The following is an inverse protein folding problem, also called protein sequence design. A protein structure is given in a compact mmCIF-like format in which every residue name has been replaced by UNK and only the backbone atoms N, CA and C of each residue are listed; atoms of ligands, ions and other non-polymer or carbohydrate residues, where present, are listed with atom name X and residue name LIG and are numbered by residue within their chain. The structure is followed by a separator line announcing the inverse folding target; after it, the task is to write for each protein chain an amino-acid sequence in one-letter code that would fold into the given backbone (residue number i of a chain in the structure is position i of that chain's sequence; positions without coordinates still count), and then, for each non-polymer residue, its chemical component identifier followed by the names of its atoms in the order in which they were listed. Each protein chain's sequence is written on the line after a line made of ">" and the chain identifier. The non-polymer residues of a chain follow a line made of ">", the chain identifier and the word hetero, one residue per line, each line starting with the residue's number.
data_IF_089466565515
#
_entry.id   IF_089466565515
#
_cell.length_a   1.000
_cell.length_b   1.000
_cell.length_c   1.000
_cell.angle_alpha   90.00
_cell.angle_beta   90.00
_cell.angle_gamma   90.00
#
_symmetry.space_group_name_H-M   'P 1'
#
loop_
_entity.id
_entity.type
_entity.pdbx_description
1 polymer ?
#
# COMPACT_ATOMS: atom_id res chain seq x y z
N UNK A 1 3.98 -9.27 -5.40
CA UNK A 1 4.53 -9.51 -6.86
C UNK A 1 5.40 -11.46 -6.51
N UNK A 2 5.57 -11.76 -7.96
CA UNK A 2 5.76 -12.91 -7.92
C UNK A 2 7.68 -12.64 -8.94
N UNK A 3 8.31 -13.55 -8.19
CA UNK A 3 9.58 -13.43 -9.82
C UNK A 3 8.91 -13.98 -10.78
N UNK A 4 10.12 -13.44 -11.49
CA UNK A 4 9.62 -14.18 -12.99
C UNK A 4 10.35 -15.87 -13.67
N UNK A 5 11.10 -15.56 -12.83
CA UNK A 5 11.50 -17.30 -12.87
C UNK A 5 10.68 -18.14 -12.19
N UNK A 6 9.95 -18.26 -10.52
CA UNK A 6 9.19 -18.80 -10.49
C UNK A 6 7.80 -18.99 -11.01
N UNK A 7 7.46 -17.42 -11.83
CA UNK A 7 6.13 -17.30 -12.95
C UNK A 7 6.21 -18.72 -13.72
N UNK A 8 7.78 -17.91 -14.24
CA UNK A 8 8.05 -19.61 -15.69
C UNK A 8 7.54 -20.79 -15.54
N UNK A 9 8.66 -21.30 -13.64
CA UNK A 9 8.33 -22.54 -13.78
C UNK A 9 6.61 -23.03 -13.39
N UNK A 10 5.85 -22.24 -13.01
CA UNK A 10 4.53 -22.45 -12.71
C UNK A 10 3.54 -22.60 -13.46
N UNK A 11 4.22 -21.52 -15.19
CA UNK A 11 3.57 -21.60 -16.39
C UNK A 11 4.48 -21.64 -17.45
N UNK A 12 5.04 -22.41 -18.14
CA UNK A 12 6.30 -22.36 -19.18
C UNK A 12 5.71 -21.61 -20.00
N UNK A 13 4.51 -21.50 -20.44
CA UNK A 13 4.16 -20.73 -21.53
C UNK A 13 3.63 -19.20 -21.46
N UNK A 14 4.03 -18.89 -19.93
CA UNK A 14 3.74 -17.29 -20.31
C UNK A 14 4.69 -16.32 -20.61
N UNK A 15 3.83 -15.41 -21.41
CA UNK A 15 4.45 -13.86 -21.98
C UNK A 15 4.42 -13.14 -20.99
N UNK A 16 5.69 -12.20 -21.03
CA UNK A 16 6.29 -11.12 -20.48
C UNK A 16 5.89 -10.02 -21.43
N UNK A 17 5.17 -9.18 -20.90
CA UNK A 17 4.91 -7.97 -21.80
C UNK A 17 5.52 -6.67 -20.73
N UNK A 18 6.25 -5.73 -21.89
CA UNK A 18 6.09 -4.70 -21.07
C UNK A 18 5.01 -3.94 -20.34
N UNK A 19 5.24 -3.29 -19.41
CA UNK A 19 3.53 -2.24 -19.24
C UNK A 19 3.96 -0.90 -19.68
N UNK A 20 2.69 -0.59 -20.20
CA UNK A 20 2.81 0.98 -20.63
C UNK A 20 2.49 1.68 -19.53
N UNK A 21 2.94 2.41 -19.00
CA UNK A 21 2.91 2.97 -17.43
C UNK A 21 1.96 4.50 -18.11
N UNK A 22 2.77 5.07 -19.33
CA UNK A 22 1.89 6.15 -19.56
C UNK A 22 0.13 6.16 -19.59
N UNK A 23 -0.28 5.02 -20.51
CA UNK A 23 -1.26 4.52 -20.62
C UNK A 23 -2.01 4.40 -18.85
N UNK A 24 -1.72 3.63 -18.34
CA UNK A 24 -1.95 3.33 -16.92
C UNK A 24 -2.04 4.49 -16.34
N UNK A 25 -1.07 5.57 -16.52
CA UNK A 25 -1.22 6.66 -15.78
C UNK A 25 -2.58 7.64 -15.96
N UNK A 26 -3.00 7.49 -17.36
CA UNK A 26 -4.01 8.43 -18.20
C UNK A 26 -5.22 7.38 -17.55
N UNK A 27 -5.38 6.38 -17.69
CA UNK A 27 -6.52 5.76 -17.39
C UNK A 27 -6.72 5.71 -15.43
N UNK A 28 -6.03 5.85 -14.82
CA UNK A 28 -5.85 6.46 -13.16
C UNK A 28 -6.45 7.81 -13.63
N UNK A 29 -5.86 8.64 -14.05
CA UNK A 29 -6.41 9.72 -14.13
C UNK A 29 -7.79 9.94 -14.08
N UNK A 30 -8.11 9.42 -15.01
CA UNK A 30 -9.87 9.27 -15.56
C UNK A 30 -10.56 8.62 -14.80
N UNK A 31 -10.43 7.65 -13.94
CA UNK A 31 -10.88 7.44 -13.13
C UNK A 31 -11.09 8.22 -11.70
N UNK A 32 -9.71 8.88 -11.37
CA UNK A 32 -9.52 10.16 -10.24
C UNK A 32 -10.82 11.10 -10.55
N UNK A 33 -10.76 11.24 -12.05
CA UNK A 33 -11.31 12.52 -12.25
C UNK A 33 -12.83 12.32 -11.92
N UNK A 34 -13.68 11.33 -12.21
CA UNK A 34 -14.63 10.42 -12.39
C UNK A 34 -15.40 10.68 -10.47
N UNK A 35 -14.68 10.09 -9.76
CA UNK A 35 -14.76 9.98 -8.07
C UNK A 35 -15.12 10.97 -7.56
N UNK A 36 -13.68 11.98 -7.96
CA UNK A 36 -13.83 13.47 -7.28
C UNK A 36 -15.33 13.91 -7.51
N UNK A 37 -16.13 14.07 -8.60
CA UNK A 37 -17.23 14.71 -9.29
C UNK A 37 -18.41 14.32 -7.63
N UNK A 38 -18.28 13.30 -7.14
CA UNK A 38 -18.97 12.77 -5.94
C UNK A 38 -18.92 12.96 -4.53
N UNK A 39 -17.40 13.90 -4.33
CA UNK A 39 -17.33 14.14 -2.70
C UNK A 39 -15.89 14.36 -2.78
N UNK A 40 -15.05 14.56 -1.46
CA UNK A 40 -13.93 14.16 -1.22
C UNK A 40 -13.52 13.03 -1.26
N UNK A 41 -11.94 13.21 -2.33
CA UNK A 41 -11.67 12.16 -2.98
C UNK A 41 -9.83 11.73 -1.89
N UNK A 42 -9.68 11.07 -1.79
CA UNK A 42 -7.72 10.64 -0.87
C UNK A 42 -7.78 8.99 -1.84
N UNK A 43 -6.70 10.03 -2.88
CA UNK A 43 -6.45 8.67 -3.95
C UNK A 43 -5.02 7.85 -2.70
N UNK A 44 -5.07 6.91 -2.78
CA UNK A 44 -4.31 5.70 -2.37
C UNK A 44 -3.25 5.18 -2.68
N UNK A 45 -3.55 4.79 -4.26
CA UNK A 45 -2.23 4.58 -4.95
C UNK A 45 -3.06 4.68 -6.68
N UNK A 46 -2.07 4.06 -7.68
CA UNK A 46 -2.72 4.43 -9.05
C UNK A 46 -4.00 3.69 -9.38
N UNK A 47 -4.64 2.62 -8.87
CA UNK A 47 -6.34 1.91 -8.87
C UNK A 47 -6.68 1.71 -7.80
N UNK A 48 -6.68 2.70 -6.40
CA UNK A 48 -7.17 3.02 -5.20
C UNK A 48 -7.54 4.30 -4.77
N UNK A 49 -8.59 4.06 -4.53
CA UNK A 49 -9.17 5.93 -3.65
C UNK A 49 -10.34 5.49 -2.94
N UNK A 50 -10.46 6.63 -1.57
CA UNK A 50 -11.45 6.49 -0.82
C UNK A 50 -12.18 7.74 -1.33
N UNK A 51 -13.82 7.88 -1.46
CA UNK A 51 -14.11 9.08 -1.69
C UNK A 51 -15.30 8.71 -0.44
N UNK A 52 -15.69 10.07 -0.11
CA UNK A 52 -16.06 10.60 1.23
C UNK A 52 -17.70 10.68 0.73
N UNK A 53 -18.63 10.06 1.24
CA UNK A 53 -20.08 9.79 0.82
C UNK A 53 -20.96 10.47 1.54
N UNK A 54 -20.64 11.27 2.92
CA UNK A 54 -20.77 11.23 4.06
C UNK A 54 -22.14 12.49 4.36
N UNK A 55 -21.56 13.10 3.06
CA UNK A 55 -23.27 14.29 3.02
C UNK A 55 -24.21 14.18 2.11
N UNK A 56 -24.03 12.83 1.10
CA UNK A 56 -24.90 12.23 0.05
C UNK A 56 -26.28 11.67 1.05
N UNK A 57 -27.45 12.19 0.68
CA UNK A 57 -29.07 11.43 0.88
C UNK A 57 -29.26 9.56 0.68
N UNK A 58 -28.32 9.34 -0.11
CA UNK A 58 -28.73 7.96 -0.83
C UNK A 58 -27.00 7.46 -1.48
N UNK A 59 -25.91 7.20 -0.08
CA UNK A 59 -24.60 6.87 -0.56
C UNK A 59 -24.52 5.10 -1.36
N UNK A 60 -25.46 4.48 -0.89
CA UNK A 60 -25.50 3.21 -1.56
C UNK A 60 -26.05 3.50 -3.20
N UNK A 61 -27.16 3.72 -3.11
CA UNK A 61 -27.32 4.39 -4.86
C UNK A 61 -26.51 4.96 -5.66
N UNK A 62 -25.77 6.11 -4.86
CA UNK A 62 -24.54 6.36 -5.49
C UNK A 62 -23.76 5.59 -5.68
N UNK A 63 -22.94 5.06 -4.75
CA UNK A 63 -21.99 3.58 -5.11
C UNK A 63 -22.05 2.79 -6.57
N UNK A 64 -23.45 2.51 -6.82
CA UNK A 64 -23.84 1.74 -7.70
C UNK A 64 -23.57 2.67 -9.07
N UNK A 65 -23.79 3.94 -8.98
CA UNK A 65 -23.92 4.83 -10.00
C UNK A 65 -22.51 5.22 -10.31
N UNK A 66 -21.66 5.31 -9.58
CA UNK A 66 -20.28 5.53 -9.92
C UNK A 66 -19.39 4.31 -10.38
N UNK A 67 -19.73 3.42 -9.88
CA UNK A 67 -19.39 2.14 -10.85
C UNK A 67 -19.82 2.18 -12.10
N UNK A 68 -21.41 1.77 -12.41
CA UNK A 68 -21.94 2.27 -13.67
C UNK A 68 -21.05 2.97 -14.97
N UNK A 69 -20.83 4.28 -13.93
CA UNK A 69 -19.69 5.29 -14.59
C UNK A 69 -18.07 5.07 -15.11
N UNK A 70 -17.68 4.69 -13.71
CA UNK A 70 -16.40 3.90 -14.15
C UNK A 70 -16.50 3.09 -15.44
N UNK A 71 -17.61 2.28 -15.48
CA UNK A 71 -17.38 0.85 -16.66
C UNK A 71 -17.39 2.03 -17.87
N UNK A 72 -18.83 2.89 -18.03
CA UNK A 72 -19.07 3.67 -19.50
C UNK A 72 -18.21 4.36 -19.91
N UNK A 73 -17.58 5.14 -19.00
CA UNK A 73 -16.48 6.18 -19.55
C UNK A 73 -15.22 5.70 -19.67
N UNK A 74 -14.90 4.13 -18.98
CA UNK A 74 -13.59 4.03 -19.19
C UNK A 74 -12.84 2.31 -19.82
N UNK A 75 -14.26 1.80 -19.72
CA UNK A 75 -14.27 0.16 -19.95
C UNK A 75 -13.40 -0.63 -18.56
N UNK A 76 -13.42 -0.35 -17.92
CA UNK A 76 -12.43 -0.56 -16.59
C UNK A 76 -13.68 -1.17 -15.85
N UNK A 77 -13.32 -2.79 -15.21
CA UNK A 77 -13.94 -2.78 -14.51
C UNK A 77 -13.43 -2.70 -13.15
N UNK A 78 -14.41 -2.51 -12.07
CA UNK A 78 -13.82 -1.91 -11.05
C UNK A 78 -15.19 -2.01 -9.96
N UNK A 79 -14.74 -2.52 -8.78
CA UNK A 79 -15.42 -2.89 -7.55
C UNK A 79 -15.15 -2.09 -6.19
N UNK A 80 -16.01 -2.11 -5.46
CA UNK A 80 -16.30 -0.75 -4.27
C UNK A 80 -16.97 -1.47 -3.24
N UNK A 81 -16.69 -0.85 -1.58
CA UNK A 81 -17.02 -1.56 -0.28
C UNK A 81 -17.64 0.25 0.25
N UNK A 82 -18.90 -0.08 0.77
CA UNK A 82 -19.58 1.20 0.86
C UNK A 82 -19.57 0.95 3.04
N UNK A 83 -18.73 1.77 3.64
CA UNK A 83 -18.89 1.44 4.88
C UNK A 83 -18.65 2.98 5.77
N UNK A 84 -18.67 2.75 7.21
CA UNK A 84 -18.54 3.44 7.95
C UNK A 84 -17.00 4.37 8.47
N UNK A 85 -16.08 3.77 8.21
CA UNK A 85 -14.73 3.64 8.32
C UNK A 85 -13.87 3.74 6.44
N UNK A 86 -12.72 3.97 6.46
CA UNK A 86 -11.57 3.39 5.32
C UNK A 86 -11.59 2.40 5.39
N UNK A 87 -11.12 1.56 6.30
CA UNK A 87 -10.62 0.27 6.84
C UNK A 87 -11.20 -0.94 6.69
N UNK A 88 -13.45 -0.47 6.73
CA UNK A 88 -14.42 -1.16 6.50
C UNK A 88 -14.60 -1.46 5.35
N UNK A 89 -14.55 -0.13 5.09
CA UNK A 89 -14.88 0.09 3.22
C UNK A 89 -13.76 -0.68 2.19
N UNK A 90 -12.70 -0.58 2.57
CA UNK A 90 -11.38 -1.33 1.96
C UNK A 90 -11.22 -2.35 1.62
N UNK A 91 -11.72 -3.42 3.25
CA UNK A 91 -11.87 -4.83 3.34
C UNK A 91 -12.90 -4.69 2.46
N UNK A 92 -14.23 -4.37 2.36
CA UNK A 92 -15.28 -4.59 1.69
C UNK A 92 -15.24 -4.40 0.39
N UNK A 93 -14.42 -3.62 0.06
CA UNK A 93 -14.25 -3.80 -1.79
C UNK A 93 -13.20 -4.69 -2.52
N UNK A 94 -12.91 -5.41 -1.65
CA UNK A 94 -12.26 -6.98 -1.56
C UNK A 94 -12.92 -7.77 -1.52
N UNK A 95 -14.05 -7.90 -0.89
CA UNK A 95 -15.20 -9.20 -0.89
C UNK A 95 -15.44 -9.74 -1.69
N UNK A 96 -16.40 -8.78 -2.77
CA UNK A 96 -17.07 -9.46 -4.23
C UNK A 96 -16.58 -9.14 -5.11
N UNK A 97 -15.14 -9.65 -5.60
CA UNK A 97 -14.60 -8.87 -6.63
C UNK A 97 -15.06 -10.41 -8.07
N UNK A 98 -14.81 -10.33 -8.86
CA UNK A 98 -14.88 -8.98 -9.61
C UNK A 98 -16.36 -8.26 -9.58
N UNK A 99 -15.88 -6.75 -10.00
CA UNK A 99 -17.28 -5.64 -10.43
C UNK A 99 -18.24 -5.97 -9.17
N UNK A 100 -17.42 -6.24 -7.81
CA UNK A 100 -18.63 -6.54 -6.51
C UNK A 100 -18.91 -4.86 -6.20
N UNK A 101 -19.82 -4.98 -5.39
CA UNK A 101 -20.15 -3.71 -4.35
C UNK A 101 -21.26 -3.82 -3.20
N UNK A 102 -19.87 -3.87 -2.23
CA UNK A 102 -20.13 -4.92 -0.83
C UNK A 102 -20.67 -3.41 0.06
N UNK A 103 -21.88 -3.57 0.88
CA UNK A 103 -22.38 -2.43 1.75
C UNK A 103 -22.10 -2.95 2.71
N UNK A 104 -21.49 -2.32 4.05
CA UNK A 104 -21.24 -2.98 5.63
C UNK A 104 -22.11 -1.60 6.20
N UNK A 105 -22.95 -2.34 7.15
CA UNK A 105 -24.63 -1.31 7.69
C UNK A 105 -23.98 0.03 8.31
N UNK A 106 -23.87 0.44 8.80
CA UNK A 106 -23.40 1.25 10.24
C UNK A 106 -23.93 0.42 11.17
N UNK A 107 -22.95 0.51 12.32
CA UNK A 107 -23.39 -0.60 13.47
C UNK A 107 -22.83 -1.99 13.26
N UNK A 108 -22.90 -2.24 12.46
CA UNK A 108 -22.81 -4.13 11.57
C UNK A 108 -21.12 -4.00 11.52
N UNK A 109 -20.06 -3.20 11.15
CA UNK A 109 -18.65 -3.15 11.07
C UNK A 109 -18.12 -4.80 11.76
N UNK A 110 -18.15 -4.89 12.80
CA UNK A 110 -17.99 -5.77 14.02
C UNK A 110 -18.14 -7.32 13.72
N UNK A 111 -19.54 -7.43 13.26
CA UNK A 111 -19.96 -8.62 12.89
C UNK A 111 -19.50 -8.87 11.37
N UNK A 112 -19.42 -7.71 10.70
CA UNK A 112 -19.12 -8.21 9.01
C UNK A 112 -17.89 -9.01 9.25
N UNK A 113 -16.50 -8.03 9.83
CA UNK A 113 -15.05 -8.98 10.42
C UNK A 113 -15.09 -9.85 10.79
N UNK A 114 -15.90 -9.96 11.59
CA UNK A 114 -16.02 -11.47 12.99
C UNK A 114 -15.25 -12.99 12.14
N UNK A 115 -15.99 -13.01 11.03
CA UNK A 115 -15.92 -14.59 10.82
C UNK A 115 -14.39 -14.69 9.12
N UNK A 116 -13.73 -13.15 9.23
CA UNK A 116 -12.67 -12.69 8.20
C UNK A 116 -11.31 -13.20 8.93
N UNK A 117 -10.54 -14.23 8.47
CA UNK A 117 -9.41 -14.32 8.24
C UNK A 117 -8.19 -12.93 8.71
N UNK A 118 -7.37 -13.02 9.82
CA UNK A 118 -6.93 -12.01 10.16
C UNK A 118 -5.58 -10.93 9.20
N UNK A 119 -5.37 -12.12 8.36
CA UNK A 119 -4.88 -10.79 6.90
C UNK A 119 -5.72 -10.45 6.21
N UNK A 120 -7.05 -10.16 6.25
CA UNK A 120 -7.78 -10.01 5.42
C UNK A 120 -7.99 -8.41 6.17
N UNK A 121 -7.44 -7.96 7.41
CA UNK A 121 -7.27 -6.77 7.88
C UNK A 121 -6.40 -5.34 7.40
N UNK A 122 -6.75 -4.52 6.87
CA UNK A 122 -5.66 -4.12 6.31
C UNK A 122 -4.23 -3.52 7.14
N UNK A 123 -2.88 -3.45 6.77
CA UNK A 123 -1.72 -3.49 7.59
C UNK A 123 -1.67 -4.60 8.72
N UNK A 124 -2.12 -5.66 8.59
CA UNK A 124 -1.99 -7.19 8.72
C UNK A 124 -1.13 -8.00 7.75
N UNK A 125 0.25 -7.81 8.01
CA UNK A 125 1.04 -8.14 7.01
C UNK A 125 1.58 -9.76 7.69
N UNK A 126 2.26 -10.77 6.67
CA UNK A 126 2.32 -12.40 7.18
C UNK A 126 3.04 -12.25 8.55
N UNK A 127 4.02 -11.93 8.59
CA UNK A 127 4.68 -11.51 9.79
C UNK A 127 3.76 -11.33 11.12
N UNK A 128 2.88 -10.46 11.35
CA UNK A 128 1.74 -9.72 12.13
C UNK A 128 1.39 -10.73 12.15
N UNK A 129 0.33 -11.49 11.26
CA UNK A 129 -0.51 -12.85 11.29
C UNK A 129 0.32 -13.86 11.80
N UNK A 130 1.50 -14.19 11.01
CA UNK A 130 2.39 -15.77 11.91
C UNK A 130 2.18 -15.54 13.37
N UNK A 131 2.35 -14.34 13.88
CA UNK A 131 2.30 -14.10 15.42
C UNK A 131 1.59 -14.24 15.93
N UNK A 132 0.22 -13.78 15.20
CA UNK A 132 -0.90 -14.09 16.04
C UNK A 132 -1.65 -15.17 15.58
N UNK A 133 -1.41 -15.89 15.11
CA UNK A 133 -1.38 -17.48 14.51
C UNK A 133 -1.12 -18.23 15.35
N UNK A 134 0.28 -18.01 16.14
CA UNK A 134 1.12 -18.61 17.40
C UNK A 134 0.27 -18.23 18.17
N UNK A 135 -0.57 -17.47 18.75
CA UNK A 135 -1.04 -17.48 19.73
C UNK A 135 -2.63 -18.16 20.12
N UNK A 136 -3.25 -18.96 18.14
CA UNK A 136 -4.06 -19.76 18.15
C UNK A 136 -5.31 -18.27 18.14
N UNK A 137 -4.61 -17.17 17.64
CA UNK A 137 -5.50 -15.95 16.54
C UNK A 137 -5.62 -16.35 15.14
N UNK A 138 -6.49 -16.86 14.89
CA UNK A 138 -6.60 -17.02 13.07
C UNK A 138 -7.90 -15.78 12.39
N UNK A 139 -8.79 -15.62 13.03
CA UNK A 139 -10.18 -14.54 12.78
C UNK A 139 -9.96 -14.09 13.41
N UNK A 140 -10.49 -12.20 12.80
CA UNK A 140 -11.27 -10.98 13.51
C UNK A 140 -11.64 -10.90 14.96
N UNK A 141 -13.11 -12.58 14.85
CA UNK A 141 -13.46 -12.71 16.44
C UNK A 141 -12.19 -12.96 17.55
N UNK A 142 -11.45 -13.94 17.02
CA UNK A 142 -10.38 -13.96 18.35
C UNK A 142 -9.57 -12.91 18.93
N UNK A 143 -9.20 -12.17 17.88
CA UNK A 143 -8.42 -10.42 18.27
C UNK A 143 -9.10 -9.63 19.27
N UNK A 144 -10.95 -9.93 18.69
CA UNK A 144 -11.62 -9.34 19.88
C UNK A 144 -11.78 -9.64 21.33
N UNK A 145 -12.16 -10.87 20.96
CA UNK A 145 -12.28 -11.74 22.15
C UNK A 145 -11.30 -12.15 23.61
N UNK A 146 -9.93 -12.09 22.76
CA UNK A 146 -8.28 -12.37 23.46
C UNK A 146 -8.20 -10.88 24.55
N UNK A 147 -7.89 -11.44 25.70
CA UNK A 147 -7.58 -10.17 26.75
C UNK A 147 -6.06 -9.49 26.03
N UNK A 148 -6.37 -8.40 26.04
CA UNK A 148 -5.26 -7.26 25.61
C UNK A 148 -3.85 -7.83 25.94
N UNK A 149 -3.86 -7.86 27.26
CA UNK A 149 -2.79 -8.02 28.61
C UNK A 149 -1.72 -9.57 27.47
N UNK A 150 -2.18 -10.07 26.64
CA UNK A 150 -2.06 -11.06 26.33
C UNK A 150 -0.80 -10.85 25.07
N UNK A 151 -1.36 -9.59 24.12
CA UNK A 151 -1.08 -9.38 23.04
C UNK A 151 -0.02 -8.00 23.46
N UNK A 152 0.10 -7.43 24.51
CA UNK A 152 0.99 -6.17 24.87
C UNK A 152 1.89 -6.78 24.65
N UNK A 153 2.67 -7.52 25.43
CA UNK A 153 4.26 -8.40 25.16
C UNK A 153 5.01 -8.51 24.03
N UNK A 154 3.86 -8.88 22.80
CA UNK A 154 4.46 -9.03 21.87
C UNK A 154 3.86 -8.04 20.96
N UNK A 155 3.23 -6.95 20.82
CA UNK A 155 2.96 -6.37 19.67
C UNK A 155 2.82 -4.80 21.04
N UNK A 156 2.68 -4.82 21.81
CA UNK A 156 3.39 -3.37 22.49
C UNK A 156 2.19 -2.65 22.20
N UNK A 157 2.14 -1.15 22.08
CA UNK A 157 0.76 -0.53 21.63
C UNK A 157 0.24 -0.66 20.61
N UNK A 158 0.88 -1.31 19.46
CA UNK A 158 0.24 -1.66 18.00
C UNK A 158 -1.21 -3.25 18.97
N UNK A 159 -1.04 -3.22 19.96
CA UNK A 159 -2.33 -4.11 20.19
C UNK A 159 -3.46 -3.53 20.59
N UNK A 160 -3.89 -2.35 21.06
CA UNK A 160 -5.06 -1.46 21.17
C UNK A 160 -5.32 -1.26 19.17
N UNK A 161 -4.01 -0.81 18.77
CA UNK A 161 -4.95 -0.62 17.29
C UNK A 161 -5.25 -2.10 15.98
N UNK A 162 -4.61 -3.46 16.99
CA UNK A 162 -5.14 -4.71 16.18
C UNK A 162 -6.38 -4.59 16.66
N UNK A 163 -6.66 -4.23 18.44
CA UNK A 163 -8.16 -4.81 18.73
C UNK A 163 -9.23 -3.88 18.24
N UNK A 164 -8.99 -2.13 17.69
CA UNK A 164 -9.60 -1.20 16.73
C UNK A 164 -9.72 -1.90 15.51
N UNK A 165 -8.63 -2.15 15.12
CA UNK A 165 -9.06 -3.12 13.48
C UNK A 165 -10.24 -4.00 13.37
N UNK A 166 -9.68 -5.18 14.07
CA UNK A 166 -10.82 -6.08 14.24
C UNK A 166 -12.05 -6.12 14.42
N UNK A 167 -12.44 -4.87 15.41
CA UNK A 167 -13.85 -4.12 15.73
C UNK A 167 -14.45 -3.38 14.39
N UNK A 168 -13.29 -3.34 13.50
CA UNK A 168 -14.07 -2.10 12.24
C UNK A 168 -13.89 -0.45 12.86
N UNK A 169 -13.42 -0.30 14.16
CA UNK A 169 -12.92 0.97 14.21
C UNK A 169 -11.82 1.27 13.85
N UNK A 170 -12.06 3.09 13.27
CA UNK A 170 -10.91 3.49 11.83
C UNK A 170 -11.55 5.08 12.30
N UNK A 171 -10.95 5.90 12.65
CA UNK A 171 -11.28 7.15 12.77
C UNK A 171 -10.39 8.14 11.80
N UNK A 172 -9.49 7.48 10.85
CA UNK A 172 -9.24 8.33 9.78
C UNK A 172 -10.20 8.88 8.96
N UNK A 173 -10.33 10.36 8.37
CA UNK A 173 -10.85 10.88 7.78
C UNK A 173 -10.72 10.58 6.63
N UNK A 174 -11.44 10.58 5.17
CA UNK A 174 -10.85 10.89 3.51
C UNK A 174 -10.05 12.44 3.55
N UNK A 175 -8.57 12.29 3.71
CA UNK A 175 -7.29 12.93 3.57
C UNK A 175 -7.54 13.69 1.88
N UNK A 176 -7.98 14.64 1.01
CA UNK A 176 -7.27 15.10 0.06
C UNK A 176 -6.28 15.59 -0.54
N UNK A 177 -5.08 15.46 0.78
CA UNK A 177 -4.03 16.20 0.53
C UNK A 177 -3.38 15.07 -0.22
N UNK A 178 -2.31 15.94 -1.22
CA UNK A 178 -1.34 15.33 -2.04
C UNK A 178 -0.35 14.59 -0.96
N UNK A 179 -0.25 13.20 -1.38
CA UNK A 179 0.71 11.99 -0.90
C UNK A 179 2.24 13.02 -0.58
N UNK A 180 2.80 13.01 0.49
CA UNK A 180 4.28 13.61 0.41
C UNK A 180 5.50 12.26 0.46
N UNK A 181 5.69 11.98 -0.34
CA UNK A 181 6.92 11.52 -0.03
C UNK A 181 7.61 11.23 0.94
N UNK A 182 8.02 10.50 1.84
CA UNK A 182 9.03 10.65 3.52
C UNK A 182 10.20 9.75 2.79
N UNK A 183 10.66 9.56 1.73
CA UNK A 183 11.97 9.44 1.43
C UNK A 183 12.00 9.09 -0.10
N UNK A 184 13.13 8.98 -0.67
CA UNK A 184 14.12 9.19 -2.54
C UNK A 184 14.59 8.24 -2.61
N UNK A 185 14.71 6.92 -3.27
CA UNK A 185 15.90 6.50 -3.51
C UNK A 185 15.73 5.66 -4.34
N UNK A 186 17.14 5.26 -5.09
CA UNK A 186 17.08 4.22 -6.41
C UNK A 186 17.15 2.98 -5.99
N UNK A 187 17.22 2.30 -7.01
CA UNK A 187 18.26 0.93 -6.66
C UNK A 187 18.02 -0.54 -8.20
N UNK A 188 19.39 -0.78 -8.44
CA UNK A 188 19.74 -1.59 -9.16
C UNK A 188 20.12 -2.53 -8.77
N UNK A 189 19.77 -3.64 -10.09
CA UNK A 189 20.06 -4.97 -10.03
C UNK A 189 20.73 -5.67 -10.77
N UNK A 190 21.96 -5.97 -10.96
CA UNK A 190 23.00 -6.19 -12.25
C UNK A 190 22.92 -7.68 -12.55
N UNK A 191 22.88 -7.68 -13.15
CA UNK A 191 22.93 -9.16 -14.33
C UNK A 191 23.91 -10.25 -14.26
N UNK A 192 25.14 -9.66 -13.39
CA UNK A 192 26.05 -10.29 -13.05
C UNK A 192 26.33 -10.03 -11.39
N UNK A 193 26.87 -10.53 -10.91
CA UNK A 193 27.47 -10.16 -9.29
C UNK A 193 28.78 -9.61 -9.30
N UNK A 194 28.76 -8.00 -9.07
CA UNK A 194 30.25 -7.07 -8.80
C UNK A 194 30.90 -8.09 -8.06
N UNK A 195 32.30 -8.02 -8.84
CA UNK A 195 33.45 -8.43 -8.11
C UNK A 195 34.78 -7.53 -7.77
N UNK A 196 34.50 -6.33 -7.78
CA UNK A 196 35.31 -4.83 -7.22
C UNK A 196 34.92 -4.13 -6.82
N UNK A 197 35.23 -3.23 -6.05
CA UNK A 197 35.00 -2.19 -5.22
C UNK A 197 34.67 -1.57 -6.13
N UNK A 198 35.44 -0.95 -6.45
CA UNK A 198 35.57 0.01 -7.69
C UNK A 198 34.27 -0.52 -8.65
N UNK A 199 33.62 -1.54 -8.94
CA UNK A 199 32.18 -1.92 -9.89
C UNK A 199 31.43 -0.97 -8.67
N UNK A 200 31.58 -1.39 -7.38
CA UNK A 200 30.35 -0.77 -6.41
C UNK A 200 30.60 0.40 -6.19
N UNK A 201 31.87 1.29 -6.04
CA UNK A 201 31.81 2.71 -5.95
C UNK A 201 31.25 3.04 -7.37
N UNK A 202 31.36 3.00 -8.26
CA UNK A 202 30.98 3.50 -9.79
C UNK A 202 29.64 3.25 -9.59
N UNK A 203 28.71 2.05 -9.16
CA UNK A 203 27.00 2.07 -9.11
C UNK A 203 27.02 2.90 -8.12
N UNK A 204 27.31 3.39 -6.89
CA UNK A 204 26.92 3.46 -5.50
C UNK A 204 26.61 5.59 -6.53
N UNK A 205 28.43 5.97 -7.28
CA UNK A 205 28.21 7.24 -7.68
C UNK A 205 26.89 7.57 -8.80
N UNK A 206 26.48 6.70 -9.51
CA UNK A 206 25.54 6.70 -10.54
C UNK A 206 24.32 6.81 -9.74
N UNK A 207 23.62 5.84 -9.04
CA UNK A 207 22.56 6.16 -8.02
C UNK A 207 22.46 7.16 -6.92
N UNK A 208 23.85 7.38 -6.65
CA UNK A 208 23.61 9.21 -5.51
C UNK A 208 23.43 10.14 -6.77
N UNK A 209 23.78 10.35 -8.42
CA UNK A 209 23.43 11.12 -8.88
C UNK A 209 21.93 11.03 -8.96
N UNK A 210 21.13 9.80 -9.51
CA UNK A 210 19.67 10.08 -9.73
C UNK A 210 18.97 10.20 -8.70
N UNK A 211 19.26 9.90 -7.34
CA UNK A 211 18.68 10.44 -6.33
C UNK A 211 18.75 11.91 -5.99
N UNK A 212 19.82 12.14 -6.43
CA UNK A 212 20.01 13.58 -6.14
C UNK A 212 19.10 14.97 -7.26
N UNK A 213 19.60 14.35 -8.52
CA UNK A 213 18.55 14.87 -9.68
C UNK A 213 17.10 14.90 -9.28
N UNK A 214 16.37 13.28 -8.62
CA UNK A 214 15.10 13.27 -7.99
C UNK A 214 14.82 14.58 -6.88
N UNK A 215 15.45 14.11 -6.10
CA UNK A 215 15.38 15.03 -5.04
C UNK A 215 14.51 16.75 -5.56
N UNK A 216 16.09 16.98 -6.54
CA UNK A 216 15.68 18.12 -6.69
C UNK A 216 14.59 18.75 -7.72
N UNK A 217 14.62 17.78 -8.37
CA UNK A 217 12.79 18.02 -8.84
C UNK A 217 11.73 17.88 -8.58
N UNK A 218 11.96 17.62 -6.73
CA UNK A 218 10.89 18.06 -6.07
C UNK A 218 11.57 18.89 -5.57
N UNK A 219 12.49 19.70 -5.24
CA UNK A 219 12.15 20.96 -4.98
C UNK A 219 12.37 20.80 -2.92
N UNK A 220 13.02 19.65 -2.77
CA UNK A 220 13.13 19.18 -1.64
C UNK A 220 15.03 18.85 -1.09
N UNK A 221 14.86 18.73 0.32
CA UNK A 221 16.41 18.23 0.61
C UNK A 221 16.28 17.42 1.41
N UNK A 222 17.23 16.04 1.68
CA UNK A 222 17.16 14.90 2.51
C UNK A 222 18.39 15.30 3.78
N UNK A 223 18.37 14.90 4.97
CA UNK A 223 19.14 14.79 5.94
C UNK A 223 19.63 13.13 6.76
N UNK A 224 19.14 11.70 5.92
CA UNK A 224 19.28 10.98 6.25
C UNK A 224 19.70 10.11 4.94
N UNK A 225 20.81 9.51 4.87
CA UNK A 225 21.56 8.68 3.78
C UNK A 225 21.04 7.23 4.36
N UNK A 226 20.84 6.19 3.35
CA UNK A 226 20.54 4.74 3.75
C UNK A 226 21.05 4.35 2.34
N UNK A 227 22.28 3.14 2.79
CA UNK A 227 22.39 1.94 1.53
C UNK A 227 22.15 1.00 1.54
N UNK A 228 21.88 0.72 1.10
CA UNK A 228 21.27 -0.68 0.94
C UNK A 228 22.29 -1.61 0.19
N UNK A 229 22.62 -2.84 0.70
CA UNK A 229 23.73 -3.79 -0.10
C UNK A 229 22.32 -5.00 -0.36
N UNK A 230 22.11 -6.07 -1.20
CA UNK A 230 21.55 -7.37 -1.34
C UNK A 230 22.81 -8.29 -2.09
N UNK A 231 23.34 -9.45 -1.23
CA UNK A 231 23.81 -10.35 -2.19
C UNK A 231 23.07 -11.33 -2.76
N UNK A 232 23.53 -12.32 -3.79
CA UNK A 232 22.76 -13.33 -4.62
C UNK A 232 22.18 -13.95 -3.74
N UNK A 233 22.61 -14.17 -2.61
CA UNK A 233 21.39 -15.51 -1.54
C UNK A 233 20.31 -14.23 -1.04
N UNK A 234 20.10 -13.47 -1.21
CA UNK A 234 19.58 -12.03 -1.34
C UNK A 234 19.54 -11.68 0.40
N UNK A 235 20.37 -12.31 1.30
CA UNK A 235 21.18 -11.26 2.35
C UNK A 235 21.38 -10.30 2.04
N UNK A 236 20.41 -9.29 2.80
CA UNK A 236 20.29 -7.84 2.80
C UNK A 236 21.01 -6.81 3.93
N UNK A 237 21.90 -6.05 3.73
CA UNK A 237 22.10 -5.40 4.86
C UNK A 237 21.79 -3.79 4.19
N UNK A 238 21.53 -2.68 5.67
CA UNK A 238 21.32 -1.72 5.40
C UNK A 238 22.18 -0.86 6.48
N UNK A 239 22.56 0.04 5.87
CA UNK A 239 23.27 1.86 7.17
C UNK A 239 23.06 2.99 6.68
N UNK A 240 22.59 3.46 7.14
CA UNK A 240 22.15 4.76 6.92
C UNK A 240 23.03 5.77 8.15
N UNK A 241 23.29 6.95 8.02
CA UNK A 241 23.73 7.82 8.40
C UNK A 241 22.75 9.45 8.44
N UNK A 242 22.75 10.22 9.23
CA UNK A 242 22.08 11.11 9.12
C UNK A 242 23.13 12.25 9.47
N UNK A 243 23.19 13.40 8.71
CA UNK A 243 23.56 14.78 8.86
C UNK A 243 23.12 15.60 9.16
N UNK A 244 23.82 16.71 10.23
CA UNK A 244 23.25 17.68 10.38
C UNK A 244 22.75 18.92 9.76
N UNK A 245 23.33 18.93 8.55
CA UNK A 245 22.51 20.11 7.38
C UNK A 245 21.51 19.24 6.45
N UNK A 246 21.07 20.09 5.33
CA UNK A 246 20.33 19.47 4.25
C UNK A 246 21.74 19.33 2.95
N UNK A 247 21.14 18.17 2.94
CA UNK A 247 21.57 17.02 1.79
C UNK A 247 20.82 17.35 0.10
N UNK A 248 21.48 18.10 -1.10
CA UNK A 248 21.24 18.63 -1.83
C UNK A 248 21.59 18.01 -3.26
N UNK A 249 23.33 17.38 -2.98
CA UNK A 249 24.08 17.30 -4.68
C UNK A 249 24.49 15.81 -4.15
N UNK A 250 25.02 14.88 -5.48
CA UNK A 250 25.38 13.81 -5.34
C UNK A 250 26.49 13.37 -4.83
N UNK A 251 27.68 14.38 -4.75
CA UNK A 251 28.94 14.53 -4.04
C UNK A 251 28.49 14.25 -2.26
N UNK A 252 27.49 15.23 -1.76
CA UNK A 252 27.15 15.16 -0.41
C UNK A 252 26.37 13.61 0.24
N UNK A 253 25.81 12.96 -0.89
CA UNK A 253 25.01 11.71 -0.81
C UNK A 253 26.26 10.44 -1.06
N UNK A 254 26.93 10.54 -1.65
CA UNK A 254 28.23 9.55 -2.09
C UNK A 254 29.11 9.67 -1.03
#
# INVERSE_FOLDING_TARGET
>A
AMASSKALKLCPEIKFVSSNRPMIRSCSAKVMEILARYGTLEKMSVDEAFVDLSLQKNPEALGKTILKRIKSETNLPSSAGLATSKLVAKIASDFDKPEGFTVVQPGTESKFLAPLEIRKIYGIGPKTASRLNSLGIQKCSDIVAIDIQKLLPIFGQYSVNLKNKAKGIDNRVVDPSPWIAKQQGTETTFDSNLKHATDVELALKELSKEVSESIGQMGRSARTITIKLRWPDFTTITRQKTVPGEIHKSEDIY
#
